data_IF_876576293533
#
_entry.id   IF_876576293533
#
_cell.length_a   1.000
_cell.length_b   1.000
_cell.length_c   1.000
_cell.angle_alpha   90.00
_cell.angle_beta   90.00
_cell.angle_gamma   90.00
#
_symmetry.space_group_name_H-M   'P 1'
#
loop_
_entity.id
_entity.type
_entity.pdbx_description
1 polymer ?
#
# COMPACT_ATOMS: atom_id res chain seq x y z
N UNK A 1 0.48 41.26 16.29
CA UNK A 1 0.04 41.13 15.28
C UNK A 1 0.35 39.95 14.87
N UNK A 2 -0.78 38.72 14.57
CA UNK A 2 -0.46 37.58 14.25
C UNK A 2 -0.25 37.37 12.72
N UNK A 3 0.33 36.54 12.35
CA UNK A 3 0.06 36.13 10.88
C UNK A 3 0.14 34.28 10.97
N UNK A 4 -1.57 34.23 10.91
CA UNK A 4 -1.79 32.87 10.63
C UNK A 4 -1.57 32.56 9.18
N UNK A 5 -0.18 31.94 8.62
CA UNK A 5 -0.06 31.07 8.01
C UNK A 5 -0.85 29.78 7.84
N UNK A 6 -1.89 29.87 7.36
CA UNK A 6 -2.66 28.87 6.95
C UNK A 6 -3.11 28.97 5.50
N UNK A 7 -3.21 27.79 4.75
CA UNK A 7 -3.70 27.64 3.14
C UNK A 7 -2.17 27.62 2.22
N UNK A 8 -1.45 26.73 2.30
CA UNK A 8 -0.92 25.99 0.95
C UNK A 8 -0.60 24.37 1.35
N UNK A 9 -1.34 23.78 2.23
CA UNK A 9 -0.25 22.69 2.82
C UNK A 9 -0.96 21.63 2.15
N UNK A 10 -2.67 21.62 1.40
CA UNK A 10 -3.14 20.41 1.13
C UNK A 10 -2.82 20.23 -0.06
N UNK A 11 -2.65 21.19 -1.61
CA UNK A 11 -2.23 21.08 -2.64
C UNK A 11 -1.19 20.04 -2.93
N UNK A 12 -0.08 20.51 -2.39
CA UNK A 12 1.22 19.78 -2.65
C UNK A 12 1.34 18.17 -2.46
N UNK A 13 0.66 17.90 -1.35
CA UNK A 13 0.45 16.60 -0.72
C UNK A 13 -0.66 16.02 -1.53
N UNK A 14 -1.19 16.28 -1.83
CA UNK A 14 -2.34 15.92 -2.53
C UNK A 14 -1.90 16.04 -4.02
N UNK A 15 -1.63 16.84 -4.62
CA UNK A 15 -0.65 16.28 -5.84
C UNK A 15 0.73 15.26 -5.98
N UNK A 16 1.00 14.81 -5.16
CA UNK A 16 1.82 13.93 -4.75
C UNK A 16 1.02 12.37 -4.72
N UNK A 17 0.12 12.06 -4.15
CA UNK A 17 -0.90 11.17 -3.96
C UNK A 17 -2.03 11.12 -4.94
N UNK A 18 -1.75 12.52 -5.96
CA UNK A 18 -2.75 12.19 -7.25
C UNK A 18 -2.66 10.98 -7.69
N UNK A 19 -1.33 10.84 -8.63
CA UNK A 19 -0.53 10.00 -9.46
C UNK A 19 -0.32 8.85 -9.25
N UNK A 20 -1.15 7.86 -9.67
CA UNK A 20 -0.56 6.58 -9.21
C UNK A 20 0.53 5.85 -9.27
N UNK A 21 1.26 5.64 -8.54
CA UNK A 21 2.62 4.93 -8.92
C UNK A 21 2.94 4.23 -9.76
N UNK A 22 4.51 3.57 -10.37
CA UNK A 22 4.10 3.48 -12.00
C UNK A 22 4.29 1.24 -11.20
N UNK A 23 3.20 1.07 -12.11
CA UNK A 23 2.36 -0.07 -12.13
C UNK A 23 2.85 -1.21 -11.86
N UNK A 24 4.29 -1.24 -13.45
CA UNK A 24 5.24 -2.11 -13.72
C UNK A 24 6.40 -2.23 -12.44
N UNK A 25 6.57 -1.61 -11.88
CA UNK A 25 7.78 -1.63 -11.08
C UNK A 25 6.85 -2.17 -9.45
N UNK A 26 5.86 -1.86 -9.42
CA UNK A 26 5.15 -2.25 -7.86
C UNK A 26 4.81 -3.81 -8.08
N UNK A 27 4.23 -4.33 -9.35
CA UNK A 27 4.43 -6.01 -9.79
C UNK A 27 5.60 -6.30 -9.60
N UNK A 28 7.02 -5.54 -10.09
CA UNK A 28 8.13 -6.35 -10.01
C UNK A 28 8.28 -6.74 -8.80
N UNK A 29 8.34 -5.26 -7.60
CA UNK A 29 8.45 -5.29 -6.23
C UNK A 29 7.99 -6.86 -5.30
N UNK A 30 6.51 -6.76 -5.94
CA UNK A 30 5.74 -7.71 -5.78
C UNK A 30 6.19 -9.64 -5.88
N UNK A 31 6.47 -9.62 -7.26
CA UNK A 31 7.31 -11.21 -7.40
C UNK A 31 8.59 -10.83 -6.37
N UNK A 32 9.25 -10.18 -6.57
CA UNK A 32 10.80 -10.68 -5.89
C UNK A 32 10.15 -10.63 -4.29
N UNK A 33 9.04 -9.81 -3.27
CA UNK A 33 8.96 -10.05 -1.96
C UNK A 33 8.47 -11.64 -1.59
N UNK A 34 7.42 -12.15 -2.85
CA UNK A 34 6.47 -13.35 -2.32
C UNK A 34 6.86 -14.39 -2.82
N UNK A 35 6.72 -15.23 -2.37
CA UNK A 35 7.33 -16.93 -2.42
C UNK A 35 6.10 -16.94 -3.84
N UNK A 36 6.78 -17.78 -4.96
CA UNK A 36 6.33 -18.30 -6.18
C UNK A 36 4.83 -19.47 -5.86
N UNK A 37 4.95 -20.34 -4.72
CA UNK A 37 3.71 -20.60 -4.19
C UNK A 37 2.98 -20.20 -3.70
N UNK A 38 2.74 -18.72 -3.65
CA UNK A 38 1.85 -17.64 -3.20
C UNK A 38 1.01 -17.40 -4.29
N UNK A 39 -0.49 -17.32 -4.25
CA UNK A 39 -1.12 -16.10 -4.53
C UNK A 39 -1.50 -15.32 -4.44
N UNK A 40 -1.21 -14.47 -4.90
CA UNK A 40 -1.05 -12.42 -4.61
C UNK A 40 -2.17 -11.22 -5.41
N UNK A 41 -2.76 -10.72 -5.10
CA UNK A 41 -3.34 -9.23 -5.72
C UNK A 41 -2.41 -7.98 -5.23
N UNK A 42 -2.61 -7.59 -6.44
CA UNK A 42 -2.37 -6.29 -6.49
C UNK A 42 -3.06 -5.44 -6.38
N UNK A 43 -3.12 -3.97 -6.07
CA UNK A 43 -4.02 -2.74 -6.25
C UNK A 43 -3.29 -1.87 -6.70
N UNK A 44 -4.36 -0.54 -7.45
CA UNK A 44 -3.49 0.18 -8.21
C UNK A 44 -2.53 1.50 -7.46
N UNK A 45 -2.94 1.42 -6.58
CA UNK A 45 -2.10 2.19 -5.34
C UNK A 45 -1.08 1.44 -4.81
N UNK A 46 -0.63 0.56 -4.51
CA UNK A 46 0.39 -0.33 -4.38
C UNK A 46 0.36 -1.45 -3.05
N UNK A 47 -0.63 -1.73 -2.41
CA UNK A 47 -1.78 -2.62 -1.37
C UNK A 47 -1.32 -3.68 -2.19
N UNK A 48 -1.17 -4.88 -1.59
CA UNK A 48 -1.17 -6.11 -1.95
C UNK A 48 -1.87 -6.90 -0.81
N UNK A 49 -2.80 -8.24 -1.24
CA UNK A 49 -3.25 -9.23 -0.51
C UNK A 49 -2.39 -10.01 -1.03
N UNK A 50 -1.85 -10.87 -0.12
CA UNK A 50 -1.27 -12.30 -0.54
C UNK A 50 -2.33 -13.60 0.20
N UNK A 51 -2.64 -14.20 -0.73
CA UNK A 51 -3.24 -15.49 -0.24
C UNK A 51 -2.89 -16.98 0.24
N UNK A 52 -3.36 -16.92 0.96
CA UNK A 52 -3.09 -18.40 1.57
C UNK A 52 -3.88 -19.41 1.69
N UNK A 53 -3.88 -20.44 -0.18
CA UNK A 53 -4.45 -21.47 -0.17
C UNK A 53 -3.43 -22.53 -0.44
N UNK A 54 -3.17 -23.43 0.17
CA UNK A 54 -2.64 -25.15 -0.23
C UNK A 54 -3.46 -25.02 -1.22
N UNK A 55 -4.75 -24.41 -1.84
CA UNK A 55 -5.65 -24.82 -2.42
C UNK A 55 -5.42 -24.32 -4.26
N UNK A 56 -4.44 -25.55 -4.65
CA UNK A 56 -4.33 -26.29 -6.23
C UNK A 56 -5.72 -25.12 -7.36
N UNK A 57 -6.62 -25.12 -6.87
CA UNK A 57 -8.05 -24.43 -7.39
C UNK A 57 -8.16 -23.49 -7.17
N UNK A 58 -7.75 -22.41 -6.81
CA UNK A 58 -8.05 -20.74 -6.63
C UNK A 58 -8.52 -20.55 -8.01
N UNK A 59 -9.60 -20.27 -8.91
CA UNK A 59 -9.91 -19.86 -9.95
C UNK A 59 -9.87 -17.88 -9.58
N UNK A 60 -9.53 -17.14 -11.03
CA UNK A 60 -9.22 -16.05 -11.14
C UNK A 60 -10.25 -15.31 -10.12
N UNK A 61 -11.38 -15.83 -10.17
CA UNK A 61 -12.63 -14.89 -9.53
C UNK A 61 -12.62 -15.35 -8.04
N UNK A 62 -12.14 -16.47 -7.75
CA UNK A 62 -11.83 -16.61 -6.23
C UNK A 62 -10.75 -15.45 -5.33
N UNK A 63 -9.63 -15.47 -6.56
CA UNK A 63 -8.68 -15.14 -6.01
C UNK A 63 -9.12 -13.40 -5.64
N UNK A 64 -9.76 -12.66 -6.98
CA UNK A 64 -10.22 -11.20 -6.83
C UNK A 64 -11.02 -10.82 -5.97
N UNK A 65 -12.38 -11.78 -5.40
CA UNK A 65 -12.91 -11.53 -4.63
C UNK A 65 -12.80 -11.55 -3.10
N UNK A 66 -11.89 -13.19 -2.58
CA UNK A 66 -10.92 -12.75 -1.79
C UNK A 66 -10.01 -11.47 -1.26
N UNK A 67 -9.24 -11.09 -2.47
CA UNK A 67 -8.54 -9.68 -2.13
C UNK A 67 -8.98 -8.31 -2.02
N UNK A 68 -10.33 -8.68 -2.54
CA UNK A 68 -11.59 -7.49 -2.30
C UNK A 68 -11.81 -7.09 -1.11
N UNK A 69 -12.86 -8.60 -0.90
CA UNK A 69 -12.97 -8.69 0.78
C UNK A 69 -11.96 -8.50 1.80
N UNK A 70 -11.07 -9.20 1.93
CA UNK A 70 -9.81 -8.70 2.86
C UNK A 70 -9.38 -7.56 3.01
N UNK A 71 -9.11 -6.62 1.48
CA UNK A 71 -8.37 -5.79 1.73
C UNK A 71 -9.63 -4.48 2.29
N UNK A 72 -10.87 -4.58 2.01
CA UNK A 72 -11.96 -3.80 2.49
C UNK A 72 -12.38 -3.86 4.25
N UNK A 73 -11.94 -5.49 4.69
CA UNK A 73 -12.12 -5.34 5.89
C UNK A 73 -10.66 -4.98 6.77
N UNK A 74 -9.60 -5.07 6.29
CA UNK A 74 -8.27 -4.20 6.41
C UNK A 74 -8.26 -2.91 6.93
N UNK A 75 -9.01 -2.25 5.47
CA UNK A 75 -9.33 -0.28 5.23
C UNK A 75 -10.36 -0.07 6.68
N UNK A 76 -11.14 -1.07 7.05
CA UNK A 76 -12.45 -0.70 7.78
C UNK A 76 -11.37 -0.12 9.58
N UNK A 77 -11.25 0.88 9.59
CA UNK A 77 -10.99 1.11 10.73
C UNK A 77 -11.95 2.51 11.24
N UNK A 78 -12.24 2.23 12.29
CA UNK A 78 -12.75 3.18 13.24
C UNK A 78 -12.22 4.29 13.01
N UNK A 79 -12.95 5.41 13.56
CA UNK A 79 -12.47 6.40 13.78
C UNK A 79 -11.59 6.70 15.12
N UNK A 80 -10.43 6.68 15.49
CA UNK A 80 -10.46 6.39 16.78
C UNK A 80 -8.97 4.97 16.81
N UNK A 81 -9.08 4.55 15.62
CA UNK A 81 -8.43 3.16 15.55
C UNK A 81 -6.86 3.31 16.00
N UNK A 82 -6.19 2.97 16.57
CA UNK A 82 -4.88 3.01 17.12
C UNK A 82 -3.97 3.11 15.80
N UNK A 83 -3.06 4.15 15.98
CA UNK A 83 -1.93 3.85 15.09
C UNK A 83 -0.83 2.75 14.96
N UNK A 84 -0.78 2.73 16.10
CA UNK A 84 0.01 0.85 16.59
C UNK A 84 -0.65 -0.38 15.73
N UNK A 85 -1.52 0.09 14.29
CA UNK A 85 -1.48 -1.05 13.68
C UNK A 85 -0.71 -1.23 12.47
N UNK A 86 0.22 -0.15 12.15
CA UNK A 86 1.21 0.10 10.87
C UNK A 86 2.95 -0.23 11.40
N UNK A 87 3.43 -0.87 10.59
CA UNK A 87 4.78 -1.11 10.31
C UNK A 87 5.24 -0.43 9.37
N UNK A 88 6.46 0.51 9.21
CA UNK A 88 6.88 0.76 7.57
C UNK A 88 8.60 0.27 8.27
N UNK A 89 8.78 -0.60 6.74
CA UNK A 89 10.12 -0.65 6.81
C UNK A 89 10.82 -0.38 5.35
N UNK A 90 12.00 0.31 5.67
CA UNK A 90 12.88 0.99 4.24
C UNK A 90 13.10 -0.76 3.54
N UNK A 91 13.26 -1.05 2.71
CA UNK A 91 13.77 -2.06 1.95
C UNK A 91 15.02 -1.49 0.59
N UNK A 92 16.41 -1.43 1.35
CA UNK A 92 17.15 -0.51 0.35
C UNK A 92 17.36 -1.04 -1.24
N UNK A 93 17.11 -2.48 -1.01
CA UNK A 93 17.50 -3.25 -2.48
C UNK A 93 16.31 -2.98 -3.27
N UNK A 94 15.11 -2.52 -2.98
CA UNK A 94 13.83 -2.18 -3.77
C UNK A 94 13.56 -0.93 -3.50
N UNK A 95 14.70 0.13 -3.03
CA UNK A 95 14.33 1.24 -3.31
C UNK A 95 12.96 1.97 -2.88
N UNK A 96 12.85 1.50 -1.74
CA UNK A 96 11.34 1.53 -1.37
C UNK A 96 11.12 1.13 0.48
N UNK A 97 9.73 1.54 0.53
CA UNK A 97 9.03 1.34 2.10
C UNK A 97 7.97 0.03 2.08
N UNK A 98 8.17 -0.55 2.65
CA UNK A 98 7.12 -1.66 2.65
C UNK A 98 6.27 -1.64 3.94
N UNK A 99 5.11 -1.24 3.82
CA UNK A 99 4.24 -1.00 5.18
C UNK A 99 3.12 -2.42 5.27
N UNK A 100 3.47 -2.76 6.33
CA UNK A 100 2.77 -3.77 7.57
C UNK A 100 1.67 -3.69 8.06
N UNK A 101 0.39 -4.18 8.33
CA UNK A 101 -0.62 -3.83 8.61
C UNK A 101 -0.76 -5.11 9.34
N UNK A 102 -1.62 -4.54 10.73
CA UNK A 102 -1.80 -5.82 11.84
C UNK A 102 -2.86 -6.79 11.21
N UNK A 103 -3.69 -6.63 9.76
CA UNK A 103 -4.05 -7.64 8.89
C UNK A 103 -3.26 -8.39 8.66
N UNK A 104 -3.04 -9.32 9.09
CA UNK A 104 -1.51 -10.51 8.26
C UNK A 104 -2.10 -10.59 6.18
N UNK A 105 -0.95 -10.41 5.74
CA UNK A 105 -0.94 -10.87 4.45
C UNK A 105 -1.40 -9.63 3.50
N UNK A 106 -1.89 -8.23 4.38
CA UNK A 106 -1.86 -7.03 3.66
C UNK A 106 -0.24 -5.94 3.71
N UNK A 107 -0.25 -5.69 2.62
CA UNK A 107 1.17 -4.56 2.65
C UNK A 107 1.25 -3.35 1.48
N UNK A 108 1.30 -2.48 1.59
CA UNK A 108 1.59 -1.59 0.75
C UNK A 108 2.89 -1.53 0.30
N UNK A 109 3.39 -1.68 -0.23
CA UNK A 109 4.55 -0.90 -1.38
C UNK A 109 5.12 0.39 -1.75
N UNK A 110 5.80 1.58 -1.15
CA UNK A 110 5.60 2.66 -1.55
C UNK A 110 7.52 2.80 -1.68
N UNK A 111 7.30 3.28 -3.14
CA UNK A 111 8.76 3.27 -4.07
C UNK A 111 9.29 5.03 -3.55
N UNK A 112 10.39 4.77 -3.67
CA UNK A 112 11.00 5.97 -3.16
C UNK A 112 10.82 7.06 -4.47
N UNK A 113 11.50 6.19 -5.68
CA UNK A 113 11.81 7.52 -7.04
C UNK A 113 10.26 8.05 -6.94
N UNK A 114 9.15 8.07 -6.66
CA UNK A 114 7.73 8.68 -7.11
C UNK A 114 7.32 9.99 -5.77
N UNK A 115 8.44 9.99 -4.40
CA UNK A 115 7.45 10.79 -3.66
C UNK A 115 8.53 12.08 -2.97
N UNK A 116 7.97 13.20 -3.49
CA UNK A 116 8.15 14.50 -3.48
C UNK A 116 7.77 14.55 -2.00
N UNK A 117 8.33 13.96 -0.63
CA UNK A 117 8.24 14.53 0.30
C UNK A 117 8.25 16.24 0.57
N UNK A 118 7.18 17.08 1.76
CA UNK A 118 7.11 18.53 2.01
C UNK A 118 8.73 18.36 2.42
N UNK A 119 8.86 19.99 2.54
CA UNK A 119 10.05 20.32 3.14
C UNK A 119 9.77 19.93 4.74
N UNK A 120 10.75 19.23 5.54
CA UNK A 120 10.78 18.81 7.19
C UNK A 120 10.30 17.14 7.04
N UNK A 121 9.93 16.34 5.99
CA UNK A 121 9.39 15.21 6.04
C UNK A 121 11.00 14.86 5.48
N UNK A 122 11.14 13.66 6.54
CA UNK A 122 12.64 13.00 6.06
C UNK A 122 12.10 11.39 5.06
N UNK A 123 13.11 11.43 4.10
CA UNK A 123 13.23 9.91 3.72
C UNK A 123 13.33 8.80 3.80
N UNK A 124 13.88 9.21 5.38
CA UNK A 124 14.34 7.76 6.45
C UNK A 124 12.92 8.12 7.42
N UNK A 125 12.53 8.55 7.64
CA UNK A 125 11.42 8.79 8.75
C UNK A 125 10.21 7.34 8.50
N UNK A 126 9.88 6.04 9.53
CA UNK A 126 9.04 5.49 9.46
C UNK A 126 7.67 6.07 9.80
N UNK A 127 7.61 6.87 10.36
CA UNK A 127 6.24 7.40 10.87
C UNK A 127 5.59 7.97 9.44
N UNK A 128 6.37 8.67 8.64
CA UNK A 128 5.73 9.54 7.44
C UNK A 128 5.26 8.36 6.18
N UNK A 129 6.30 7.27 6.56
CA UNK A 129 5.79 6.21 5.20
C UNK A 129 4.61 4.95 5.64
N UNK A 130 5.09 5.04 6.40
CA UNK A 130 3.27 4.17 7.44
C UNK A 130 1.97 4.74 7.39
N UNK A 131 1.83 6.25 7.72
CA UNK A 131 0.69 7.11 7.82
C UNK A 131 0.69 6.97 5.98
N UNK A 132 1.35 7.71 4.86
CA UNK A 132 1.28 7.18 3.82
C UNK A 132 0.82 5.73 3.02
N UNK A 133 1.40 4.87 3.59
CA UNK A 133 0.72 3.75 2.99
C UNK A 133 -0.55 3.48 3.95
N UNK A 134 -1.04 4.06 4.76
CA UNK A 134 -2.15 3.83 5.52
C UNK A 134 -3.26 4.88 4.34
N UNK A 135 -2.97 5.71 3.89
CA UNK A 135 -3.65 6.34 2.78
C UNK A 135 -3.95 5.66 1.55
N UNK A 136 -3.13 5.09 0.99
CA UNK A 136 -2.71 4.12 0.00
C UNK A 136 -3.59 3.19 0.31
N UNK A 137 -3.81 2.48 1.15
CA UNK A 137 -4.49 1.12 1.55
C UNK A 137 -5.98 1.84 1.71
N UNK A 138 -6.45 2.75 2.11
CA UNK A 138 -7.32 3.47 2.15
C UNK A 138 -8.28 3.46 0.61
N UNK A 139 -7.36 4.43 -0.14
CA UNK A 139 -7.48 4.30 -1.03
C UNK A 139 -7.89 3.13 -2.35
N UNK A 140 -6.82 2.14 -1.75
CA UNK A 140 -6.88 0.75 -2.69
C UNK A 140 -8.09 -0.12 -2.33
N UNK A 141 -8.75 0.22 -1.03
CA UNK A 141 -9.98 -0.24 -0.80
C UNK A 141 -11.46 0.33 -0.67
N UNK A 142 -11.43 1.48 -1.34
CA UNK A 142 -12.28 2.60 -2.08
C UNK A 142 -12.27 2.39 -3.31
N UNK A 143 -11.31 2.42 -4.36
CA UNK A 143 -11.30 1.82 -5.56
C UNK A 143 -11.50 0.79 -6.10
N UNK A 144 -10.43 -0.42 -5.79
CA UNK A 144 -10.34 -1.65 -5.63
C UNK A 144 -10.01 -1.92 -6.80
N UNK A 145 -9.48 -0.90 -7.59
CA UNK A 145 -8.70 -1.36 -8.60
C UNK A 145 -7.55 -2.49 -8.61
N UNK A 146 -7.72 -3.56 -9.87
CA UNK A 146 -6.77 -4.61 -9.62
C UNK A 146 -5.93 -4.28 -11.11
N UNK A 147 -4.41 -4.28 -10.51
CA UNK A 147 -3.83 -4.09 -11.82
C UNK A 147 -2.66 -5.38 -11.74
N UNK A 148 -2.82 -6.42 -11.11
CA UNK A 148 -1.87 -7.59 -11.30
C UNK A 148 -2.78 -8.83 -10.16
N UNK A 149 -2.60 -10.14 -10.51
CA UNK A 149 -2.70 -11.15 -10.07
C UNK A 149 -1.96 -12.42 -10.03
N UNK A 150 -0.68 -12.72 -9.81
CA UNK A 150 -0.53 -13.97 -9.91
C UNK A 150 -0.91 -14.98 -9.00
N UNK A 151 -1.18 -16.16 -9.68
CA UNK A 151 -1.80 -17.40 -8.92
C UNK A 151 -0.41 -18.13 -8.70
N UNK A 152 -0.28 -18.57 -7.66
CA UNK A 152 0.99 -19.77 -7.17
C UNK A 152 0.90 -20.98 -7.98
N UNK A 153 1.75 -21.72 -8.45
CA UNK A 153 2.54 -22.67 -8.51
C UNK A 153 4.04 -23.17 -8.08
#
# INVERSE_FOLDING_TARGET
MGACASAKTQGTLERSISSRPNQERLIDVYRKLIKPCYSWVLFANGTAVVLNEDKCDLSIEMATDYARKKLKKCAKAKPGTPMNDITAQHIPWLDGWLVNYKSRRVTTFIPVDGISLKNGEDKNDPMTFGLLGRILRAKDAEELDIIHLQLGQ
#
